data_IF_547190787156
#
_entry.id   IF_547190787156
#
_cell.length_a   1.000
_cell.length_b   1.000
_cell.length_c   1.000
_cell.angle_alpha   90.00
_cell.angle_beta   90.00
_cell.angle_gamma   90.00
#
_symmetry.space_group_name_H-M   'P 1'
#
loop_
_entity.id
_entity.type
_entity.pdbx_description
1 polymer ?
#
# COMPACT_ATOMS: atom_id res chain seq x y z
N UNK A 1 -17.05 -4.87 17.30
CA UNK A 1 -18.45 -3.87 16.97
C UNK A 1 -17.45 -2.52 16.70
N UNK A 2 -17.55 -2.36 15.09
CA UNK A 2 -16.94 -1.26 14.67
C UNK A 2 -17.89 0.08 15.13
N UNK A 3 -16.93 0.95 15.57
CA UNK A 3 -17.28 1.96 15.83
C UNK A 3 -18.76 2.83 15.48
N UNK A 4 -19.84 2.93 16.01
CA UNK A 4 -21.13 3.22 15.43
C UNK A 4 -20.48 5.02 14.86
N UNK A 5 -20.77 5.77 14.53
CA UNK A 5 -20.55 7.20 14.39
C UNK A 5 -21.43 7.74 15.51
N UNK A 6 -21.00 8.96 15.96
CA UNK A 6 -21.05 9.79 17.59
C UNK A 6 -22.13 10.63 16.51
N UNK A 7 -22.55 10.64 15.74
CA UNK A 7 -23.56 11.49 15.60
C UNK A 7 -25.43 11.10 14.78
N UNK A 8 -25.93 11.46 15.39
CA UNK A 8 -27.12 10.98 14.87
C UNK A 8 -27.90 11.92 14.12
N UNK A 9 -27.35 12.95 13.93
CA UNK A 9 -27.76 14.31 13.29
C UNK A 9 -27.45 14.04 11.55
N UNK A 10 -28.49 14.09 11.05
CA UNK A 10 -28.56 14.27 9.22
C UNK A 10 -26.85 14.88 8.91
N UNK A 11 -26.11 14.21 8.27
CA UNK A 11 -24.64 14.71 7.63
C UNK A 11 -24.94 16.12 6.89
N UNK A 12 -24.05 16.86 7.13
CA UNK A 12 -23.94 18.31 6.39
C UNK A 12 -23.28 17.73 4.38
N UNK A 13 -24.49 18.22 3.97
CA UNK A 13 -23.86 18.07 2.43
C UNK A 13 -22.42 19.00 2.62
N UNK A 14 -21.35 18.99 2.08
CA UNK A 14 -20.28 19.52 1.71
C UNK A 14 -20.49 20.84 0.83
N UNK A 15 -20.59 22.22 1.21
CA UNK A 15 -20.68 23.02 0.95
C UNK A 15 -20.20 23.41 -0.97
N UNK A 16 -20.43 24.51 -1.66
CA UNK A 16 -19.35 24.13 -2.87
C UNK A 16 -17.69 24.73 -2.75
N UNK A 17 -16.75 23.66 -2.80
CA UNK A 17 -15.44 23.99 -2.65
C UNK A 17 -14.68 24.66 -3.56
N UNK A 18 -14.27 25.84 -3.73
CA UNK A 18 -13.57 26.15 -4.91
C UNK A 18 -11.77 26.15 -4.64
N UNK A 19 -11.30 25.47 -5.69
CA UNK A 19 -10.04 25.20 -5.53
C UNK A 19 -9.69 25.93 -6.82
N UNK A 20 -8.26 26.30 -6.58
CA UNK A 20 -7.86 26.97 -7.88
C UNK A 20 -6.99 25.83 -8.79
N UNK A 21 -7.41 26.16 -9.98
CA UNK A 21 -6.67 25.28 -10.86
C UNK A 21 -5.33 25.99 -11.08
N UNK A 22 -4.22 24.74 -11.12
CA UNK A 22 -2.79 25.37 -11.45
C UNK A 22 -2.25 24.44 -12.45
N UNK A 23 -2.42 25.07 -13.62
CA UNK A 23 -1.28 24.56 -15.00
C UNK A 23 -0.61 25.27 -16.11
N UNK A 24 0.25 26.07 -14.93
CA UNK A 24 1.40 26.76 -15.51
C UNK A 24 2.60 26.91 -14.57
N UNK A 25 3.54 26.56 -15.02
CA UNK A 25 4.88 26.44 -14.19
C UNK A 25 5.23 27.71 -13.25
N UNK A 26 4.86 29.04 -13.37
CA UNK A 26 4.45 30.42 -12.05
C UNK A 26 3.26 29.98 -11.56
N UNK A 27 2.27 29.38 -11.59
CA UNK A 27 0.93 28.81 -10.27
C UNK A 27 1.67 28.44 -9.78
N UNK A 28 2.35 27.14 -10.13
CA UNK A 28 3.01 25.48 -9.20
C UNK A 28 3.85 26.51 -8.20
N UNK A 29 4.80 27.47 -8.84
CA UNK A 29 5.86 28.33 -8.45
C UNK A 29 5.20 29.02 -6.94
N UNK A 30 4.14 29.51 -6.88
CA UNK A 30 3.63 30.16 -6.25
C UNK A 30 2.89 29.79 -5.17
N UNK A 31 2.28 28.08 -5.12
CA UNK A 31 1.53 27.02 -4.76
C UNK A 31 2.76 26.61 -3.87
N UNK A 32 4.05 26.51 -4.25
CA UNK A 32 5.17 25.69 -3.76
C UNK A 32 5.53 27.03 -2.48
N UNK A 33 5.80 27.99 -3.38
CA UNK A 33 6.01 29.70 -2.12
C UNK A 33 5.20 29.43 -0.68
N UNK A 34 3.87 28.96 -0.87
CA UNK A 34 2.90 29.55 0.22
C UNK A 34 2.93 28.19 0.62
N UNK A 35 3.16 27.20 0.16
CA UNK A 35 3.14 25.83 1.05
C UNK A 35 4.56 25.40 2.15
N UNK A 36 5.66 26.45 1.33
CA UNK A 36 6.75 26.32 2.11
C UNK A 36 7.07 26.31 4.05
N UNK A 37 6.17 27.42 4.40
CA UNK A 37 6.13 27.88 5.26
C UNK A 37 4.54 27.10 6.08
N UNK A 38 4.17 26.34 5.91
CA UNK A 38 2.69 25.58 6.40
C UNK A 38 2.99 24.64 7.02
N UNK A 39 2.76 24.05 8.25
CA UNK A 39 2.93 23.28 9.05
C UNK A 39 2.61 22.23 8.92
N UNK A 40 1.17 22.41 7.73
CA UNK A 40 0.60 21.11 7.53
C UNK A 40 -0.04 21.34 6.15
N UNK A 41 0.17 19.97 5.25
CA UNK A 41 -1.29 20.01 3.91
C UNK A 41 -1.65 19.11 4.34
N UNK A 42 -2.68 19.04 3.45
CA UNK A 42 -3.55 17.52 3.15
C UNK A 42 -2.90 17.42 1.19
N UNK A 43 -2.87 16.20 0.85
CA UNK A 43 -2.58 15.58 -0.53
C UNK A 43 -3.17 14.45 -0.83
N UNK A 44 -3.22 14.31 -1.94
CA UNK A 44 -4.15 12.92 -2.29
C UNK A 44 -4.00 13.14 -3.82
N UNK A 45 -3.84 12.00 -4.28
CA UNK A 45 -3.63 11.86 -6.19
C UNK A 45 -4.63 11.29 -6.80
N UNK A 46 -5.19 11.48 -8.15
CA UNK A 46 -5.48 10.93 -9.00
C UNK A 46 -5.01 10.09 -9.96
N UNK A 47 -4.69 8.76 -10.23
CA UNK A 47 -3.51 8.49 -11.52
C UNK A 47 -4.32 6.71 -12.02
N UNK A 48 -3.08 6.73 -12.92
CA UNK A 48 -3.99 5.62 -13.86
C UNK A 48 -2.44 5.08 -14.07
N UNK A 49 -2.98 3.20 -13.73
CA UNK A 49 -2.56 2.05 -14.37
C UNK A 49 -2.46 1.17 -14.88
N UNK A 50 -3.53 0.71 -15.71
CA UNK A 50 -3.99 -0.22 -16.76
C UNK A 50 -3.16 -0.40 -17.49
N UNK A 51 -2.81 1.03 -18.30
CA UNK A 51 -2.11 1.02 -19.59
C UNK A 51 -0.26 1.60 -19.77
N UNK A 52 0.30 1.51 -18.42
CA UNK A 52 1.51 1.72 -18.11
C UNK A 52 2.50 0.93 -17.11
N UNK A 53 3.14 0.57 -16.98
CA UNK A 53 4.49 0.15 -16.37
C UNK A 53 4.18 0.38 -14.77
N UNK A 54 4.49 1.77 -14.75
CA UNK A 54 4.78 2.81 -13.88
C UNK A 54 3.28 3.90 -13.38
N UNK A 55 2.89 3.76 -12.13
CA UNK A 55 1.45 4.91 -12.30
C UNK A 55 1.60 5.90 -12.68
N UNK A 56 0.61 6.69 -13.50
CA UNK A 56 1.47 7.95 -13.97
C UNK A 56 -0.12 8.78 -13.48
N UNK A 57 0.52 9.63 -12.48
CA UNK A 57 -0.10 10.76 -11.86
C UNK A 57 -0.91 11.32 -13.09
N UNK A 58 -2.33 11.85 -12.70
CA UNK A 58 -3.29 12.32 -13.56
C UNK A 58 -3.70 13.82 -12.95
N UNK A 59 -3.75 13.71 -11.31
CA UNK A 59 -4.12 14.87 -10.82
C UNK A 59 -3.56 14.89 -9.62
N UNK A 60 -2.92 16.03 -8.83
CA UNK A 60 -2.15 15.70 -7.14
C UNK A 60 -3.51 16.79 -7.28
N UNK A 61 -3.72 16.88 -5.93
CA UNK A 61 -4.87 17.82 -4.89
C UNK A 61 -4.05 18.06 -3.50
N UNK A 62 -4.06 19.14 -3.23
CA UNK A 62 -3.76 20.11 -2.48
C UNK A 62 -4.06 20.41 -1.26
N UNK A 63 -4.83 20.90 -0.17
CA UNK A 63 -4.86 21.47 0.77
C UNK A 63 -4.63 21.83 2.03
N UNK A 64 -4.97 23.35 2.41
CA UNK A 64 -3.97 23.53 3.38
C UNK A 64 -4.58 24.92 4.07
N UNK A 65 -4.34 25.41 5.46
CA UNK A 65 -4.56 26.36 5.77
C UNK A 65 -3.75 27.71 5.79
N UNK A 66 -4.57 28.71 5.02
CA UNK A 66 -3.77 30.10 4.79
C UNK A 66 -3.62 30.73 6.24
N UNK A 67 -2.44 31.88 6.29
CA UNK A 67 -2.33 32.40 7.45
C UNK A 67 -3.61 33.38 8.28
N UNK A 68 -4.25 33.28 7.56
CA UNK A 68 -6.16 33.72 8.13
C UNK A 68 -6.54 32.46 8.74
N UNK A 69 -5.94 31.44 8.63
CA UNK A 69 -6.75 30.22 8.98
C UNK A 69 -8.16 29.59 7.83
N UNK A 70 -7.87 30.10 6.95
CA UNK A 70 -9.04 30.05 5.94
C UNK A 70 -8.07 28.71 5.07
N UNK A 71 -9.36 27.40 5.03
CA UNK A 71 -9.03 26.57 3.58
C UNK A 71 -8.72 26.57 2.90
N UNK A 72 -8.05 26.51 2.04
CA UNK A 72 -7.44 26.69 0.62
C UNK A 72 -7.29 25.19 0.01
N UNK A 73 -7.48 25.13 -1.61
CA UNK A 73 -7.42 23.75 -2.36
C UNK A 73 -6.84 24.30 -3.28
N UNK A 74 -5.91 23.50 -3.74
CA UNK A 74 -5.30 23.47 -5.38
C UNK A 74 -5.60 22.40 -5.72
N UNK A 75 -5.80 22.20 -7.16
CA UNK A 75 -5.99 21.08 -8.25
C UNK A 75 -4.87 21.77 -9.27
N UNK A 76 -3.58 19.98 -9.11
CA UNK A 76 -2.40 20.72 -10.01
C UNK A 76 -2.78 20.06 -10.98
N UNK A 77 -2.48 19.92 -12.62
CA UNK A 77 -2.49 19.36 -13.60
C UNK A 77 -0.38 19.34 -13.65
N UNK A 78 -0.95 17.50 -13.62
CA UNK A 78 0.30 16.79 -14.34
C UNK A 78 0.62 16.67 -15.35
N UNK A 79 -0.11 16.65 -16.10
CA UNK A 79 -0.18 17.57 -17.80
C UNK A 79 0.19 18.16 -18.22
N UNK A 80 0.07 19.66 -17.82
CA UNK A 80 0.59 21.02 -17.70
C UNK A 80 1.77 21.25 -17.46
N UNK A 81 1.84 20.75 -15.71
CA UNK A 81 3.57 21.28 -15.55
C UNK A 81 4.06 20.00 -14.84
N UNK A 82 5.35 20.19 -14.55
CA UNK A 82 6.22 19.47 -14.18
C UNK A 82 5.71 19.32 -12.30
N UNK A 83 5.96 17.89 -11.44
CA UNK A 83 6.03 17.94 -10.55
C UNK A 83 7.01 18.46 -9.56
N UNK A 84 8.13 17.86 -10.04
CA UNK A 84 9.51 17.88 -9.62
C UNK A 84 9.65 19.38 -8.75
N UNK A 85 9.34 20.27 -8.55
CA UNK A 85 9.35 21.52 -7.18
C UNK A 85 8.40 21.00 -5.85
N UNK A 86 7.46 19.88 -6.14
CA UNK A 86 7.35 19.11 -4.51
C UNK A 86 8.15 18.45 -3.96
N UNK A 87 9.48 18.07 -4.48
CA UNK A 87 10.24 17.48 -4.32
C UNK A 87 11.25 18.29 -3.18
N UNK A 88 11.51 19.59 -3.23
CA UNK A 88 11.65 20.53 -2.20
C UNK A 88 10.77 20.93 -0.84
N UNK A 89 9.53 21.08 -1.40
CA UNK A 89 8.35 20.99 -0.56
C UNK A 89 8.16 19.44 0.89
N UNK A 90 8.32 18.32 0.00
CA UNK A 90 8.21 16.75 0.69
C UNK A 90 9.48 17.22 1.64
N UNK A 91 10.97 17.85 0.86
CA UNK A 91 12.03 17.41 2.19
C UNK A 91 11.67 18.36 3.02
N UNK A 92 11.09 19.54 3.13
CA UNK A 92 10.59 20.57 4.44
C UNK A 92 9.73 19.88 5.40
N UNK A 93 9.87 20.20 6.38
CA UNK A 93 9.07 19.98 7.66
C UNK A 93 8.06 19.54 7.59
N UNK A 94 6.80 20.02 6.63
CA UNK A 94 5.39 20.19 6.71
C UNK A 94 5.25 19.00 6.84
N UNK A 95 4.19 18.83 7.73
CA UNK A 95 3.50 17.46 7.72
C UNK A 95 2.69 17.18 6.94
N UNK A 96 2.31 16.14 5.77
CA UNK A 96 1.58 15.51 5.01
C UNK A 96 0.42 14.97 5.24
N UNK A 97 -0.78 15.58 5.22
CA UNK A 97 -2.10 14.83 5.74
C UNK A 97 -2.68 14.21 4.70
N UNK A 98 -2.53 12.73 4.64
CA UNK A 98 -3.32 12.02 3.79
C UNK A 98 -4.46 11.21 4.29
N UNK A 99 -4.70 9.83 3.13
CA UNK A 99 -5.86 9.15 3.67
C UNK A 99 -5.50 7.85 2.60
N UNK A 100 -5.40 6.51 3.55
CA UNK A 100 -4.12 5.50 2.69
C UNK A 100 -3.69 5.55 1.59
N UNK A 101 -2.41 6.42 2.28
CA UNK A 101 -1.53 6.84 1.15
C UNK A 101 -0.50 5.96 0.50
N UNK A 102 -0.66 4.90 0.90
CA UNK A 102 0.34 3.99 0.58
C UNK A 102 0.74 3.66 -1.07
N UNK A 103 -0.89 3.78 -1.91
CA UNK A 103 -0.37 4.07 -3.58
C UNK A 103 -0.12 5.48 -4.00
N UNK A 104 -0.05 6.45 -2.96
CA UNK A 104 0.37 7.38 -3.46
C UNK A 104 1.93 7.97 -3.19
N UNK A 105 2.12 7.17 -1.78
CA UNK A 105 3.72 6.61 -2.13
C UNK A 105 4.83 6.83 -3.16
N UNK A 106 3.85 5.54 -3.63
CA UNK A 106 4.28 5.36 -4.97
C UNK A 106 4.42 6.01 -5.91
N UNK A 107 3.09 6.77 -6.35
CA UNK A 107 3.07 7.57 -7.57
C UNK A 107 4.16 9.30 -7.03
N UNK A 108 4.39 9.25 -6.07
CA UNK A 108 4.80 10.63 -5.49
C UNK A 108 6.69 9.91 -6.16
N UNK A 109 6.97 8.60 -5.29
CA UNK A 109 8.72 8.46 -5.20
C UNK A 109 8.74 8.18 -7.16
N UNK A 110 7.94 7.65 -8.04
CA UNK A 110 8.24 7.61 -9.50
C UNK A 110 7.87 8.62 -10.53
N UNK A 111 7.25 10.03 -9.56
CA UNK A 111 6.95 11.08 -10.70
C UNK A 111 7.25 12.28 -10.08
N UNK A 112 7.48 12.22 -9.01
CA UNK A 112 8.90 13.49 -8.38
C UNK A 112 9.78 12.84 -7.55
N UNK A 113 9.99 11.57 -7.56
CA UNK A 113 11.84 11.35 -7.23
C UNK A 113 11.63 11.75 -5.73
N UNK A 114 10.53 12.21 -4.81
CA UNK A 114 10.45 12.53 -3.52
C UNK A 114 9.20 11.92 -2.93
N UNK A 115 9.36 11.89 -1.24
CA UNK A 115 8.36 11.37 -0.24
C UNK A 115 8.15 12.37 0.26
N UNK A 116 7.11 12.87 0.58
CA UNK A 116 7.00 13.80 2.10
C UNK A 116 7.69 13.12 3.23
N UNK A 117 9.29 13.89 4.02
CA UNK A 117 9.38 13.89 5.43
C UNK A 117 8.80 13.32 6.44
N UNK A 118 7.67 14.02 6.38
CA UNK A 118 6.66 13.70 7.76
C UNK A 118 5.26 13.12 6.96
N UNK A 119 4.43 11.87 7.07
CA UNK A 119 3.44 11.50 6.77
C UNK A 119 2.20 11.46 8.07
N UNK A 120 1.11 11.68 7.76
CA UNK A 120 0.05 11.14 8.80
C UNK A 120 -1.22 10.71 7.63
N UNK A 121 -1.41 9.90 8.11
CA UNK A 121 -2.27 8.60 7.11
C UNK A 121 -3.46 8.42 8.04
N UNK A 122 -4.96 9.13 7.89
CA UNK A 122 -6.17 9.30 8.47
C UNK A 122 -6.56 8.18 8.49
N UNK A 123 -6.28 7.33 7.83
CA UNK A 123 -6.73 5.98 7.74
C UNK A 123 -5.92 5.03 8.46
N UNK A 124 -4.58 4.73 8.66
CA UNK A 124 -4.08 3.97 9.55
C UNK A 124 -4.17 4.97 11.55
N UNK A 125 -4.40 6.11 11.58
CA UNK A 125 -5.24 6.57 12.84
C UNK A 125 -6.29 6.54 12.99
N UNK A 126 -6.78 6.14 12.33
CA UNK A 126 -8.34 5.81 12.61
C UNK A 126 -8.64 4.39 12.68
N UNK A 127 -7.79 2.96 12.40
CA UNK A 127 -7.96 2.14 12.76
C UNK A 127 -7.32 2.13 13.88
N UNK A 128 -6.16 2.49 14.62
CA UNK A 128 -5.87 3.11 16.32
C UNK A 128 -7.02 3.65 17.13
N UNK A 129 -8.24 3.72 16.36
CA UNK A 129 -9.31 4.40 16.98
C UNK A 129 -10.43 3.69 17.35
N UNK A 130 -10.31 2.03 16.41
CA UNK A 130 -11.12 1.38 16.50
C UNK A 130 -12.67 0.67 14.83
N UNK A 131 -12.03 1.88 13.70
CA UNK A 131 -12.33 1.71 12.70
C UNK A 131 -11.47 0.44 11.95
N UNK A 132 -12.32 -0.23 11.21
CA UNK A 132 -11.68 -1.80 10.30
C UNK A 132 -11.21 -0.54 8.82
N UNK A 133 -10.16 -0.49 8.48
CA UNK A 133 -9.96 0.07 7.43
C UNK A 133 -11.18 0.99 6.25
N UNK A 134 -11.36 2.38 7.56
CA UNK A 134 -12.67 3.15 7.30
C UNK A 134 -12.07 3.57 5.51
N UNK A 135 -13.17 4.08 4.40
CA UNK A 135 -12.94 4.66 3.86
C UNK A 135 -13.06 6.19 4.10
N UNK A 136 -12.64 7.58 3.63
CA UNK A 136 -12.12 8.70 3.23
C UNK A 136 -13.99 9.26 4.08
N UNK A 137 -14.92 8.64 3.12
CA UNK A 137 -16.17 8.97 2.89
C UNK A 137 -16.83 8.60 4.42
N UNK A 138 -16.52 7.54 4.46
CA UNK A 138 -17.19 6.67 5.89
C UNK A 138 -16.62 7.68 7.17
N UNK A 139 -15.23 7.91 7.38
CA UNK A 139 -14.25 8.75 7.98
C UNK A 139 -15.08 10.03 8.71
N UNK A 140 -15.34 10.96 7.42
CA UNK A 140 -15.62 12.03 7.20
C UNK A 140 -17.27 12.01 8.05
N UNK A 141 -17.67 11.20 7.12
CA UNK A 141 -19.02 11.02 8.05
C UNK A 141 -19.19 10.68 9.57
N UNK A 142 -17.95 9.56 9.99
CA UNK A 142 -18.44 9.21 11.50
C UNK A 142 -17.70 10.43 12.45
N UNK A 143 -16.82 11.20 11.72
CA UNK A 143 -15.95 11.79 13.00
C UNK A 143 -16.67 13.54 12.50
N UNK A 144 -16.83 14.29 11.72
CA UNK A 144 -17.37 15.25 11.22
C UNK A 144 -18.73 15.83 10.55
N UNK A 145 -19.24 14.34 10.74
CA UNK A 145 -21.14 14.50 10.18
C UNK A 145 -20.99 14.59 9.00
N UNK A 146 -19.84 14.76 7.78
CA UNK A 146 -19.85 15.53 6.93
C UNK A 146 -20.14 14.07 5.59
N UNK A 147 -21.12 14.39 4.66
CA UNK A 147 -21.57 13.44 3.84
C UNK A 147 -20.10 14.17 2.25
N UNK A 148 -19.37 13.26 2.30
CA UNK A 148 -18.89 13.55 0.78
C UNK A 148 -19.67 13.15 -0.51
N UNK A 149 -19.02 13.95 -1.71
CA UNK A 149 -19.32 13.30 -3.09
C UNK A 149 -19.01 12.16 -2.99
N UNK A 150 -19.55 11.11 -4.30
CA UNK A 150 -19.39 10.04 -4.55
C UNK A 150 -18.73 10.02 -5.66
N UNK A 151 -17.34 9.46 -5.71
CA UNK A 151 -16.77 9.71 -7.00
C UNK A 151 -17.28 8.71 -8.26
N UNK A 152 -16.88 8.69 -9.57
CA UNK A 152 -17.06 7.76 -10.22
C UNK A 152 -15.75 7.02 -10.37
N UNK A 153 -15.67 5.67 -10.15
CA UNK A 153 -14.49 5.11 -10.60
C UNK A 153 -13.88 4.91 -11.49
N UNK A 154 -14.60 5.17 -12.03
CA UNK A 154 -14.49 4.74 -13.99
C UNK A 154 -14.37 6.19 -14.60
N UNK A 155 -13.98 7.05 -13.78
CA UNK A 155 -13.50 8.30 -14.29
C UNK A 155 -12.19 8.13 -15.01
N UNK A 156 -12.11 8.82 -16.69
CA UNK A 156 -10.77 8.92 -16.96
C UNK A 156 -9.78 10.42 -16.75
N UNK A 157 -8.97 10.02 -15.54
CA UNK A 157 -8.15 11.25 -14.87
C UNK A 157 -7.40 11.78 -15.83
N UNK A 158 -6.83 11.04 -16.86
CA UNK A 158 -6.22 11.53 -17.86
C UNK A 158 -6.84 12.54 -19.22
N UNK A 159 -7.87 12.38 -19.22
CA UNK A 159 -8.79 13.31 -20.22
C UNK A 159 -8.48 14.78 -19.44
N UNK A 160 -8.52 16.03 -20.78
CA UNK A 160 -9.05 17.16 -20.38
C UNK A 160 -9.87 17.91 -22.06
N UNK A 161 -10.47 18.88 -20.76
CA UNK A 161 -10.70 19.29 -19.88
C UNK A 161 -11.57 18.60 -18.53
N UNK A 162 -10.74 18.63 -17.44
CA UNK A 162 -12.30 17.30 -16.07
C UNK A 162 -13.29 18.95 -16.02
N UNK A 163 -14.24 18.09 -16.33
CA UNK A 163 -15.49 18.90 -15.45
C UNK A 163 -15.68 19.23 -14.34
N UNK A 164 -16.45 20.19 -14.15
CA UNK A 164 -17.01 20.56 -12.78
C UNK A 164 -16.97 19.55 -11.79
N UNK A 165 -18.03 17.99 -11.93
CA UNK A 165 -17.96 17.09 -10.80
C UNK A 165 -16.54 16.94 -10.37
N UNK A 166 -16.00 16.30 -11.24
CA UNK A 166 -14.45 15.90 -11.43
C UNK A 166 -13.82 16.61 -10.23
N UNK A 167 -13.31 17.63 -10.76
CA UNK A 167 -12.90 18.92 -9.94
C UNK A 167 -13.51 19.16 -8.61
N UNK A 168 -14.46 18.80 -8.35
CA UNK A 168 -15.34 18.97 -7.24
C UNK A 168 -15.32 17.63 -6.46
N UNK A 169 -15.21 16.36 -6.67
CA UNK A 169 -14.62 15.20 -6.37
C UNK A 169 -13.05 15.51 -5.96
N UNK A 170 -11.96 15.76 -6.48
CA UNK A 170 -11.03 15.85 -6.33
C UNK A 170 -10.59 16.82 -4.67
N UNK A 171 -11.21 18.09 -5.15
CA UNK A 171 -11.22 18.73 -4.04
C UNK A 171 -11.61 18.39 -2.58
N UNK A 172 -12.62 17.63 -2.71
CA UNK A 172 -13.52 16.87 -1.46
C UNK A 172 -12.65 16.22 -1.14
N UNK A 173 -11.48 15.28 -1.50
CA UNK A 173 -10.70 14.21 -0.97
C UNK A 173 -9.68 15.00 0.15
N UNK A 174 -9.11 15.99 -0.23
CA UNK A 174 -8.42 17.55 0.76
C UNK A 174 -8.92 18.00 1.35
N UNK A 175 -10.18 18.46 1.23
CA UNK A 175 -10.91 19.22 1.82
C UNK A 175 -11.21 19.51 3.31
N UNK A 176 -11.25 18.32 3.84
CA UNK A 176 -11.08 17.95 5.45
C UNK A 176 -10.42 17.04 5.96
N UNK A 177 -9.16 17.07 5.36
CA UNK A 177 -8.18 15.67 5.89
C UNK A 177 -7.69 16.67 7.02
N UNK A 178 -7.31 17.93 6.69
CA UNK A 178 -6.87 18.63 7.89
C UNK A 178 -7.77 18.51 9.18
N UNK A 179 -8.90 18.64 9.44
CA UNK A 179 -10.08 18.85 10.12
C UNK A 179 -9.81 17.32 10.82
N UNK A 180 -10.11 16.15 9.99
CA UNK A 180 -9.93 14.72 10.12
C UNK A 180 -8.79 14.85 11.23
N UNK A 181 -7.29 15.16 10.93
CA UNK A 181 -6.17 15.23 10.87
C UNK A 181 -6.31 15.66 12.89
N UNK A 182 -6.62 16.55 12.88
CA UNK A 182 -7.08 17.64 14.50
C UNK A 182 -7.37 16.59 15.30
N UNK A 183 -8.92 16.18 14.85
CA UNK A 183 -9.86 15.88 15.36
C UNK A 183 -9.01 14.10 16.17
N UNK A 184 -8.37 13.31 15.06
CA UNK A 184 -8.10 11.74 15.20
C UNK A 184 -6.62 12.22 15.77
N UNK A 185 -5.78 13.19 15.88
CA UNK A 185 -4.63 13.53 16.43
C UNK A 185 -4.68 13.80 18.01
N UNK A 186 -6.01 14.13 18.28
CA UNK A 186 -6.38 14.68 19.99
C UNK A 186 -6.54 13.60 20.86
N UNK A 187 -7.53 12.54 19.75
CA UNK A 187 -7.78 11.58 20.75
C UNK A 187 -6.99 10.52 20.50
N UNK A 188 -6.30 10.04 19.60
CA UNK A 188 -4.87 9.39 19.91
C UNK A 188 -4.30 9.81 21.04
N UNK A 189 -3.38 11.00 21.19
CA UNK A 189 -3.47 12.16 22.36
C UNK A 189 -3.32 11.49 23.49
N UNK A 190 -5.15 11.77 24.05
CA UNK A 190 -5.90 11.22 24.80
C UNK A 190 -5.34 9.22 25.35
N UNK A 191 -5.13 9.02 24.18
CA UNK A 191 -5.20 7.28 24.41
C UNK A 191 -3.39 6.86 24.87
N UNK A 192 -3.05 7.85 24.48
CA UNK A 192 -1.53 7.54 24.65
C UNK A 192 -0.83 6.88 23.05
N UNK A 193 -1.32 6.97 22.37
CA UNK A 193 -1.43 6.17 20.47
C UNK A 193 -0.51 7.25 19.87
N UNK A 194 -0.25 8.03 19.99
CA UNK A 194 0.79 8.86 18.91
C UNK A 194 1.85 8.54 18.39
N UNK A 195 2.75 7.57 19.68
CA UNK A 195 3.81 6.87 19.19
C UNK A 195 3.61 6.16 18.14
N UNK A 196 2.76 5.27 18.95
CA UNK A 196 2.27 4.35 17.70
C UNK A 196 1.52 4.39 16.04
N UNK A 197 1.01 5.56 15.93
CA UNK A 197 0.80 6.34 14.68
C UNK A 197 1.92 6.69 13.60
N UNK A 198 2.24 7.30 14.56
CA UNK A 198 3.88 7.82 14.46
C UNK A 198 4.70 7.12 13.39
N UNK A 199 4.81 5.94 14.24
CA UNK A 199 5.62 4.70 13.69
C UNK A 199 5.17 3.62 12.47
N UNK A 200 4.05 3.48 12.59
CA UNK A 200 3.44 3.30 11.27
C UNK A 200 3.19 3.99 10.20
N UNK A 201 2.99 5.35 10.33
CA UNK A 201 3.31 5.89 9.14
C UNK A 201 4.53 6.19 9.23
N UNK A 202 5.46 5.90 9.47
CA UNK A 202 7.15 5.70 9.17
C UNK A 202 7.39 4.34 8.51
N UNK A 203 6.84 3.75 8.98
CA UNK A 203 6.80 2.18 8.13
C UNK A 203 6.35 2.56 7.00
N UNK A 204 5.04 3.14 6.59
CA UNK A 204 4.47 2.98 5.40
C UNK A 204 5.04 4.08 4.72
N UNK A 205 5.85 5.91 4.99
CA UNK A 205 6.41 6.21 4.35
C UNK A 205 7.55 5.81 3.84
N UNK A 206 8.31 4.95 4.32
CA UNK A 206 9.78 4.36 3.46
C UNK A 206 9.11 2.62 3.20
N UNK A 207 7.86 2.38 2.83
CA UNK A 207 7.97 1.10 2.17
C UNK A 207 7.71 1.50 0.88
N UNK A 208 8.44 0.53 0.09
CA UNK A 208 8.51 0.65 -1.37
C UNK A 208 8.18 -0.52 -1.69
N UNK A 209 7.75 -1.39 -3.20
CA UNK A 209 7.15 -2.20 -3.48
C UNK A 209 8.54 -2.67 -3.81
N UNK A 210 9.03 -3.49 -2.91
CA UNK A 210 10.37 -3.99 -3.67
C UNK A 210 9.90 -4.71 -4.92
N UNK A 211 10.07 -4.26 -6.13
CA UNK A 211 10.10 -4.76 -7.80
C UNK A 211 10.90 -5.23 -8.23
N UNK A 212 11.62 -6.47 -7.19
CA UNK A 212 12.50 -7.40 -7.55
C UNK A 212 11.95 -8.21 -8.57
N UNK A 213 12.49 -7.57 -10.12
CA UNK A 213 11.83 -8.66 -10.79
C UNK A 213 12.36 -10.18 -11.08
N UNK A 214 13.33 -10.84 -10.25
CA UNK A 214 13.25 -12.08 -9.67
C UNK A 214 12.39 -12.81 -8.96
N UNK A 215 11.40 -12.05 -8.30
CA UNK A 215 10.52 -12.36 -7.77
C UNK A 215 9.38 -12.16 -8.32
N UNK A 216 9.29 -11.91 -9.34
CA UNK A 216 7.84 -11.59 -10.19
C UNK A 216 7.25 -12.98 -11.11
N UNK A 217 7.92 -13.53 -10.36
CA UNK A 217 7.11 -15.36 -11.24
C UNK A 217 6.60 -15.51 -10.23
N UNK A 218 6.59 -14.87 -8.86
CA UNK A 218 5.73 -15.41 -7.91
C UNK A 218 3.93 -14.77 -7.85
N UNK A 219 4.02 -13.90 -8.12
CA UNK A 219 2.45 -13.49 -9.14
C UNK A 219 1.88 -14.29 -10.09
N UNK A 220 2.55 -15.23 -10.80
CA UNK A 220 2.17 -16.10 -11.45
C UNK A 220 1.71 -17.33 -11.23
N UNK A 221 0.47 -17.51 -10.86
CA UNK A 221 -0.61 -18.66 -10.01
C UNK A 221 0.24 -19.95 -10.52
N UNK A 222 0.17 -20.31 -12.07
CA UNK A 222 0.94 -21.69 -12.35
C UNK A 222 2.20 -21.64 -12.61
N UNK A 223 3.06 -20.98 -11.98
CA UNK A 223 4.28 -20.45 -11.63
C UNK A 223 4.63 -21.54 -10.30
N UNK A 224 3.69 -21.75 -9.37
CA UNK A 224 4.03 -21.98 -8.02
C UNK A 224 3.57 -23.73 -8.12
N UNK A 225 3.47 -24.05 -8.91
CA UNK A 225 3.56 -25.72 -9.23
C UNK A 225 4.80 -26.01 -9.71
N UNK A 226 5.85 -25.44 -10.69
CA UNK A 226 7.15 -25.67 -11.73
C UNK A 226 7.49 -25.74 -10.19
N UNK A 227 8.68 -26.92 -10.43
CA UNK A 227 9.75 -27.52 -10.06
C UNK A 227 11.05 -27.27 -10.29
N UNK A 228 12.28 -27.89 -9.79
CA UNK A 228 13.05 -28.11 -10.39
C UNK A 228 13.76 -26.95 -11.47
N UNK A 229 14.08 -27.44 -12.78
CA UNK A 229 14.68 -26.53 -13.72
C UNK A 229 13.72 -25.76 -14.29
N UNK A 230 12.72 -26.21 -14.20
CA UNK A 230 11.04 -25.16 -14.94
C UNK A 230 11.36 -23.78 -13.68
N UNK A 231 11.17 -24.69 -12.32
CA UNK A 231 11.10 -23.20 -11.86
C UNK A 231 12.33 -21.92 -11.68
N UNK A 232 13.83 -22.54 -12.28
CA UNK A 232 14.41 -21.35 -12.71
C UNK A 232 14.34 -20.70 -13.82
N UNK A 233 13.93 -21.55 -14.88
CA UNK A 233 13.40 -20.42 -16.04
C UNK A 233 12.32 -19.64 -15.76
N UNK A 234 11.11 -20.20 -15.22
CA UNK A 234 10.10 -19.47 -15.02
C UNK A 234 10.39 -18.09 -13.94
N UNK A 235 11.53 -18.10 -13.47
CA UNK A 235 11.89 -16.87 -12.50
C UNK A 235 13.08 -15.99 -13.39
N UNK A 236 13.59 -16.75 -14.20
CA UNK A 236 14.91 -15.94 -14.89
C UNK A 236 13.58 -15.02 -16.27
N UNK A 237 12.93 -16.10 -16.76
CA UNK A 237 11.72 -15.64 -17.78
C UNK A 237 11.10 -14.05 -17.57
N UNK A 238 10.45 -14.51 -15.95
CA UNK A 238 9.43 -13.07 -15.28
C UNK A 238 9.87 -12.28 -15.23
N UNK A 239 11.39 -12.52 -14.87
CA UNK A 239 12.75 -11.30 -14.01
C UNK A 239 12.76 -10.13 -15.42
N UNK A 240 13.13 -10.84 -16.64
CA UNK A 240 13.56 -10.57 -17.95
C UNK A 240 11.80 -9.88 -18.36
N UNK A 241 10.54 -10.47 -19.00
CA UNK A 241 9.31 -9.74 -18.23
C UNK A 241 9.42 -8.50 -18.12
N UNK A 242 9.69 -8.63 -16.40
CA UNK A 242 9.52 -7.59 -15.81
C UNK A 242 10.50 -6.39 -16.25
N UNK A 243 11.56 -6.73 -16.48
CA UNK A 243 12.43 -5.75 -16.96
C UNK A 243 12.22 -5.01 -17.86
N UNK A 244 11.65 -5.47 -19.47
CA UNK A 244 11.25 -5.29 -20.34
C UNK A 244 9.77 -4.65 -20.73
N UNK A 245 8.63 -4.49 -19.49
CA UNK A 245 7.98 -3.96 -18.86
C UNK A 245 7.79 -2.42 -18.71
N UNK A 246 8.89 -1.95 -17.33
CA UNK A 246 9.58 -1.33 -16.55
C UNK A 246 10.34 -0.06 -17.86
N UNK A 247 11.34 -0.81 -18.43
CA UNK A 247 11.66 -0.32 -20.05
C UNK A 247 10.85 0.39 -20.85
N UNK A 248 9.44 -0.05 -20.94
CA UNK A 248 8.81 0.08 -22.37
C UNK A 248 7.87 1.22 -21.64
N UNK A 249 7.57 1.27 -20.42
CA UNK A 249 6.26 1.54 -19.57
C UNK A 249 5.19 0.71 -20.49
N UNK A 250 5.39 -0.41 -20.21
CA UNK A 250 3.69 -1.05 -20.48
C UNK A 250 3.37 -2.21 -19.63
N UNK A 251 1.99 -2.31 -19.49
CA UNK A 251 2.24 -3.60 -18.32
C UNK A 251 2.66 -5.32 -18.82
N UNK A 252 3.02 -5.37 -18.13
CA UNK A 252 4.08 -6.77 -18.16
C UNK A 252 3.46 -8.20 -18.97
N UNK A 253 2.02 -7.64 -18.69
CA UNK A 253 1.34 -9.14 -19.94
C UNK A 253 1.13 -8.40 -21.26
N UNK A 254 0.99 -7.03 -21.85
CA UNK A 254 2.02 -7.00 -22.95
C UNK A 254 3.14 -6.88 -23.66
N UNK A 255 3.78 -7.50 -22.95
CA UNK A 255 5.00 -7.88 -23.06
C UNK A 255 5.25 -9.15 -23.18
N UNK A 256 4.84 -10.09 -21.93
CA UNK A 256 4.12 -11.50 -22.61
C UNK A 256 3.57 -12.21 -21.40
N UNK A 257 2.41 -12.61 -22.14
CA UNK A 257 0.93 -13.11 -21.15
C UNK A 257 1.83 -14.17 -20.00
N UNK A 258 1.33 -14.64 -18.87
CA UNK A 258 1.68 -15.55 -17.93
C UNK A 258 1.37 -16.83 -18.18
N UNK A 259 0.65 -17.67 -19.04
CA UNK A 259 0.54 -18.54 -19.46
C UNK A 259 1.65 -18.88 -20.66
N UNK A 260 2.20 -17.89 -21.42
CA UNK A 260 3.47 -17.77 -22.32
C UNK A 260 4.62 -18.12 -21.35
N UNK A 261 4.65 -17.08 -20.73
CA UNK A 261 6.29 -17.32 -19.12
C UNK A 261 6.23 -18.89 -18.95
N UNK A 262 5.25 -19.21 -18.06
CA UNK A 262 5.07 -20.52 -17.88
C UNK A 262 5.23 -22.17 -19.15
N UNK A 263 4.78 -21.90 -20.37
CA UNK A 263 4.58 -22.76 -21.36
C UNK A 263 6.05 -22.57 -21.71
N UNK A 264 7.14 -21.53 -21.53
CA UNK A 264 8.21 -21.54 -21.64
C UNK A 264 9.48 -22.01 -20.82
N UNK A 265 8.74 -21.64 -19.87
CA UNK A 265 9.62 -22.52 -18.42
C UNK A 265 9.40 -23.79 -18.85
N UNK A 266 8.25 -24.59 -19.18
CA UNK A 266 7.72 -26.11 -18.89
C UNK A 266 9.12 -26.57 -20.18
N UNK A 267 9.06 -25.84 -21.38
CA UNK A 267 9.33 -26.15 -22.79
C UNK A 267 10.79 -26.29 -22.71
N UNK A 268 11.67 -25.13 -21.99
CA UNK A 268 13.47 -24.76 -21.82
C UNK A 268 14.01 -24.53 -23.36
N UNK A 269 12.92 -23.93 -24.12
CA UNK A 269 13.83 -24.25 -25.22
C UNK A 269 15.14 -23.59 -25.43
N UNK A 270 16.19 -23.73 -26.22
CA UNK A 270 17.26 -24.07 -26.36
C UNK A 270 17.64 -23.00 -27.71
N UNK A 271 16.95 -23.36 -28.67
CA UNK A 271 16.90 -22.70 -30.28
C UNK A 271 15.69 -21.48 -30.75
N UNK A 272 15.60 -20.83 -31.51
CA UNK A 272 14.67 -19.94 -31.98
C UNK A 272 14.06 -20.98 -32.44
N UNK A 273 14.21 -21.58 -33.22
CA UNK A 273 13.23 -22.73 -34.05
C UNK A 273 12.28 -23.47 -32.63
N UNK A 274 12.61 -23.72 -31.53
CA UNK A 274 12.47 -24.61 -30.40
C UNK A 274 10.73 -23.38 -29.94
N UNK A 275 10.97 -22.40 -29.80
CA UNK A 275 9.74 -21.09 -29.54
C UNK A 275 8.76 -21.47 -30.30
N UNK A 276 8.66 -22.27 -31.67
CA UNK A 276 7.86 -22.86 -32.64
C UNK A 276 6.82 -23.20 -31.70
N UNK A 277 5.35 -23.13 -31.78
CA UNK A 277 4.27 -23.90 -30.89
C UNK A 277 4.39 -23.93 -29.41
N UNK A 278 4.87 -22.89 -29.04
CA UNK A 278 4.61 -22.55 -27.54
C UNK A 278 3.43 -21.50 -27.46
N UNK A 279 2.71 -22.70 -26.56
CA UNK A 279 1.01 -21.90 -26.27
C UNK A 279 1.25 -20.38 -25.58
N UNK A 280 0.53 -19.53 -26.30
CA UNK A 280 0.43 -18.17 -25.88
C UNK A 280 1.68 -17.26 -25.77
N UNK A 281 2.75 -17.86 -26.33
CA UNK A 281 3.84 -16.87 -27.07
C UNK A 281 3.42 -16.66 -28.79
N UNK A 282 3.16 -15.35 -28.31
CA UNK A 282 3.22 -14.31 -30.00
C UNK A 282 4.10 -14.32 -30.58
N UNK A 283 3.60 -14.35 -32.16
CA UNK A 283 4.60 -14.45 -33.04
C UNK A 283 6.20 -13.33 -33.44
N UNK A 284 5.93 -12.27 -32.53
CA UNK A 284 6.80 -10.75 -32.22
C UNK A 284 7.55 -12.12 -31.50
N UNK A 285 7.35 -12.32 -30.48
CA UNK A 285 8.46 -12.46 -29.68
C UNK A 285 9.20 -14.04 -29.92
N UNK A 286 9.13 -14.34 -31.22
CA UNK A 286 9.85 -15.98 -31.58
C UNK A 286 10.66 -15.60 -32.99
N UNK A 287 10.98 -14.13 -32.92
CA UNK A 287 12.21 -13.42 -33.96
C UNK A 287 12.96 -12.44 -33.41
N UNK A 288 13.88 -12.59 -34.23
CA UNK A 288 14.88 -11.41 -34.21
C UNK A 288 15.22 -11.64 -32.69
N UNK A 289 15.38 -10.25 -31.71
CA UNK A 289 15.93 -9.76 -30.83
C UNK A 289 15.58 -9.99 -29.73
N UNK A 290 14.35 -10.39 -29.75
CA UNK A 290 13.21 -10.85 -28.52
C UNK A 290 13.51 -12.12 -28.22
N UNK A 291 13.05 -13.25 -29.69
CA UNK A 291 13.93 -14.34 -29.46
C UNK A 291 14.77 -14.57 -28.62
N UNK A 292 16.20 -13.95 -28.95
CA UNK A 292 17.35 -14.43 -28.38
C UNK A 292 17.35 -13.63 -26.99
N UNK A 293 16.76 -12.82 -26.88
CA UNK A 293 16.45 -12.29 -25.06
C UNK A 293 15.87 -13.39 -24.31
N UNK A 294 14.69 -13.89 -25.01
CA UNK A 294 14.27 -15.02 -24.17
C UNK A 294 14.73 -16.35 -24.06
N UNK A 295 15.53 -16.59 -25.22
CA UNK A 295 17.04 -17.63 -24.84
C UNK A 295 17.44 -17.71 -23.78
N UNK A 296 18.51 -15.85 -23.82
CA UNK A 296 18.93 -15.39 -22.44
C UNK A 296 18.61 -15.84 -21.17
N UNK A 297 17.35 -15.65 -21.10
CA UNK A 297 16.85 -15.67 -20.17
C UNK A 297 16.52 -17.40 -19.62
N UNK A 298 16.00 -17.99 -20.85
CA UNK A 298 15.80 -19.54 -20.28
C UNK A 298 17.15 -19.75 -19.84
N UNK A 299 18.24 -19.63 -20.25
CA UNK A 299 19.70 -20.08 -20.50
C UNK A 299 20.21 -19.88 -18.98
N UNK A 300 20.19 -18.58 -18.77
CA UNK A 300 20.39 -18.00 -17.18
C UNK A 300 19.57 -19.04 -16.25
N UNK A 301 18.21 -19.64 -16.49
CA UNK A 301 17.32 -19.92 -15.57
C UNK A 301 17.80 -21.10 -14.76
N UNK A 302 18.54 -22.19 -16.53
CA UNK A 302 18.92 -23.27 -16.20
C UNK A 302 19.94 -23.29 -15.62
N UNK A 303 21.01 -22.76 -15.91
CA UNK A 303 22.24 -22.15 -14.90
C UNK A 303 22.35 -21.98 -13.57
N UNK A 304 21.74 -21.15 -13.29
CA UNK A 304 21.47 -20.64 -11.34
C UNK A 304 20.68 -21.54 -11.16
N UNK A 305 19.74 -22.81 -11.79
CA UNK A 305 18.88 -24.04 -11.11
C UNK A 305 17.37 -22.73 -10.38
N UNK A 306 16.61 -23.86 -9.86
CA UNK A 306 16.29 -23.49 -8.99
C UNK A 306 16.27 -22.35 -7.80
N UNK A 307 15.45 -21.53 -7.69
CA UNK A 307 15.99 -20.55 -6.72
C UNK A 307 16.05 -21.54 -5.23
N UNK A 308 17.41 -20.87 -4.41
CA UNK A 308 17.46 -21.52 -3.23
C UNK A 308 15.81 -21.42 -2.63
N UNK A 309 15.20 -22.94 -1.88
CA UNK A 309 14.24 -22.96 -1.10
C UNK A 309 14.31 -21.17 -0.26
N UNK A 310 13.09 -20.64 -0.40
CA UNK A 310 13.42 -19.42 0.81
C UNK A 310 13.35 -20.18 2.16
N UNK A 311 13.84 -19.66 2.88
CA UNK A 311 14.03 -19.91 4.46
C UNK A 311 12.57 -20.44 4.77
N UNK A 312 11.60 -19.53 4.26
CA UNK A 312 10.17 -19.67 4.25
C UNK A 312 9.69 -21.24 4.18
N UNK A 313 10.16 -21.96 2.98
CA UNK A 313 9.61 -23.03 2.07
C UNK A 313 9.92 -24.63 2.58
N UNK A 314 10.81 -25.12 3.66
CA UNK A 314 10.73 -26.12 4.00
C UNK A 314 11.65 -26.04 5.44
N UNK A 315 12.12 -25.38 6.16
CA UNK A 315 12.88 -25.67 7.43
C UNK A 315 12.24 -24.51 8.54
N UNK A 316 11.24 -23.64 8.24
CA UNK A 316 10.31 -21.81 8.46
C UNK A 316 8.86 -22.86 8.33
N UNK A 317 8.59 -23.59 8.28
CA UNK A 317 7.19 -24.49 8.34
C UNK A 317 6.79 -24.95 9.51
N UNK A 318 6.14 -23.54 9.67
CA UNK A 318 5.10 -24.07 11.38
C UNK A 318 4.75 -25.44 12.08
N UNK A 319 5.80 -25.50 13.45
CA UNK A 319 5.46 -26.79 13.31
C UNK A 319 4.22 -27.23 13.62
N UNK A 320 3.31 -27.81 13.11
CA UNK A 320 1.89 -29.18 13.07
C UNK A 320 1.43 -28.59 14.59
N UNK A 321 2.53 -29.11 15.65
CA UNK A 321 2.39 -28.79 17.03
C UNK A 321 1.81 -27.39 17.63
N UNK A 322 2.55 -26.46 16.37
CA UNK A 322 1.78 -24.94 16.83
C UNK A 322 0.48 -23.89 16.04
N UNK A 323 0.03 -24.86 15.61
CA UNK A 323 -1.11 -24.66 14.50
C UNK A 323 -2.25 -24.34 15.08
N UNK A 324 -2.68 -25.05 16.56
CA UNK A 324 -3.75 -24.96 17.25
C UNK A 324 -2.98 -23.59 18.37
N UNK A 325 -2.07 -23.30 18.18
CA UNK A 325 -1.55 -21.99 19.30
C UNK A 325 -2.08 -20.67 17.89
N UNK A 326 -1.57 -20.77 17.02
CA UNK A 326 -1.89 -20.12 16.28
C UNK A 326 -3.56 -19.46 15.96
N UNK A 327 -4.36 -20.51 15.75
CA UNK A 327 -6.06 -20.26 16.42
C UNK A 327 -6.50 -19.93 17.35
N UNK A 328 -5.90 -20.10 18.61
CA UNK A 328 -6.37 -19.58 19.94
C UNK A 328 -5.08 -17.91 20.19
N UNK A 329 -4.62 -17.81 19.50
CA UNK A 329 -4.25 -16.50 18.91
C UNK A 329 -4.52 -15.45 18.37
N UNK A 330 -5.01 -16.06 17.29
CA UNK A 330 -6.05 -15.08 16.48
C UNK A 330 -7.27 -14.88 16.99
N UNK A 331 -8.08 -15.85 17.88
CA UNK A 331 -9.27 -15.39 18.64
C UNK A 331 -8.95 -14.29 20.18
N UNK A 332 -7.46 -14.73 20.29
CA UNK A 332 -7.49 -13.45 21.98
C UNK A 332 -6.93 -12.53 20.97
N UNK A 333 -6.43 -12.13 19.39
CA UNK A 333 -5.98 -10.68 18.63
C UNK A 333 -7.37 -10.25 18.37
N UNK A 334 -8.51 -10.55 18.08
CA UNK A 334 -9.75 -10.10 18.22
C UNK A 334 -10.15 -9.75 19.29
N UNK A 335 -10.52 -10.43 20.25
CA UNK A 335 -10.40 -9.60 21.93
C UNK A 335 -9.74 -8.65 21.95
N UNK A 336 -8.48 -8.61 21.85
CA UNK A 336 -7.51 -7.51 22.51
C UNK A 336 -8.13 -5.99 21.20
N UNK A 337 -8.60 -6.01 19.64
CA UNK A 337 -9.42 -5.33 18.77
C UNK A 337 -10.15 -4.65 19.37
N UNK A 338 -11.00 -5.50 20.26
CA UNK A 338 -12.05 -5.22 20.66
C UNK A 338 -11.99 -4.45 22.38
N UNK A 339 -11.12 -4.77 23.00
CA UNK A 339 -10.62 -4.31 24.05
C UNK A 339 -10.29 -3.14 23.97
N UNK A 340 -9.28 -2.76 23.18
CA UNK A 340 -8.42 -2.03 23.06
C UNK A 340 -9.00 -0.82 22.25
N UNK A 341 -10.06 -1.04 21.28
CA UNK A 341 -10.48 -0.43 20.28
C UNK A 341 -9.32 -0.63 19.23
N UNK A 342 -8.57 -1.36 18.44
CA UNK A 342 -7.59 -1.32 17.62
C UNK A 342 -8.36 -1.92 16.53
N UNK A 343 -7.94 -1.63 15.37
CA UNK A 343 -8.01 -2.41 14.04
C UNK A 343 -7.18 -4.06 14.36
N UNK A 344 -7.62 -4.57 14.16
CA UNK A 344 -7.19 -5.86 14.67
C UNK A 344 -6.15 -6.35 13.62
N UNK A 345 -5.92 -5.84 12.19
CA UNK A 345 -5.06 -6.05 10.60
C UNK A 345 -3.69 -4.86 11.58
N UNK A 346 -4.19 -4.19 12.41
CA UNK A 346 -2.75 -3.13 12.95
C UNK A 346 -2.24 -4.41 14.26
N UNK A 347 -2.79 -4.93 14.73
CA UNK A 347 -2.46 -5.48 16.39
C UNK A 347 -1.94 -6.90 15.28
N UNK A 348 -2.15 -8.04 14.71
CA UNK A 348 -1.55 -8.65 13.60
C UNK A 348 -2.49 -9.62 13.07
N UNK A 349 -1.63 -9.74 11.80
CA UNK A 349 -2.13 -10.65 10.69
C UNK A 349 -1.51 -12.14 11.40
N UNK A 350 -2.10 -13.17 10.72
CA UNK A 350 -1.83 -14.26 10.64
C UNK A 350 -0.64 -14.85 10.39
N UNK A 351 -0.26 -14.22 9.48
CA UNK A 351 1.50 -14.40 8.79
C UNK A 351 2.15 -13.64 9.83
N UNK A 352 1.89 -12.23 10.32
CA UNK A 352 2.53 -12.27 11.88
C UNK A 352 2.85 -13.24 12.76
N UNK A 353 1.41 -13.61 13.10
CA UNK A 353 1.74 -14.90 13.99
C UNK A 353 2.54 -16.19 13.62
N UNK A 354 2.33 -16.51 12.81
CA UNK A 354 3.31 -17.00 11.97
C UNK A 354 5.17 -16.85 12.04
N UNK A 355 5.36 -16.02 11.42
CA UNK A 355 6.87 -15.48 11.18
C UNK A 355 7.02 -15.80 12.86
N UNK A 356 6.56 -14.89 14.27
CA UNK A 356 7.08 -14.69 15.06
C UNK A 356 7.20 -16.01 15.66
N UNK A 357 6.02 -17.25 15.36
CA UNK A 357 6.21 -18.69 15.87
C UNK A 357 7.40 -19.58 15.12
N UNK A 358 8.02 -19.04 14.01
CA UNK A 358 8.59 -19.56 13.71
C UNK A 358 10.45 -19.75 13.92
N UNK A 359 10.48 -18.41 13.92
CA UNK A 359 12.07 -17.37 13.94
C UNK A 359 12.31 -16.51 14.92
N UNK A 360 10.67 -16.02 15.53
CA UNK A 360 10.67 -14.68 16.53
C UNK A 360 10.62 -13.11 15.83
N UNK A 361 10.59 -13.64 14.34
CA UNK A 361 10.71 -12.66 13.40
C UNK A 361 9.17 -11.56 12.80
N UNK A 362 10.01 -10.56 12.18
CA UNK A 362 8.43 -9.75 12.04
C UNK A 362 7.52 -9.11 12.67
N UNK A 363 6.82 -8.26 12.00
CA UNK A 363 5.86 -7.04 12.63
C UNK A 363 5.72 -7.52 14.69
N UNK A 364 5.58 -8.29 15.30
CA UNK A 364 5.82 -8.57 16.60
C UNK A 364 6.66 -8.33 17.33
N UNK A 365 8.05 -8.82 16.40
CA UNK A 365 9.34 -9.00 17.24
C UNK A 365 10.15 -7.47 17.81
N UNK A 366 9.28 -6.36 17.61
CA UNK A 366 9.57 -5.20 18.31
C UNK A 366 9.06 -4.01 18.00
N UNK A 367 8.86 -3.10 19.06
CA UNK A 367 8.39 -1.70 19.24
C UNK A 367 6.54 -1.88 20.19
N UNK A 368 5.57 -1.27 19.76
CA UNK A 368 4.69 -1.15 20.99
C UNK A 368 3.55 -2.64 20.55
N UNK A 369 3.90 -3.50 18.97
CA UNK A 369 3.40 -4.80 19.05
C UNK A 369 4.04 -5.60 19.45
N UNK A 370 5.39 -5.50 19.83
CA UNK A 370 6.05 -6.73 20.44
C UNK A 370 5.59 -6.84 22.06
N UNK A 371 5.23 -5.65 22.96
CA UNK A 371 4.49 -5.34 24.56
C UNK A 371 3.53 -5.48 24.34
N UNK A 372 2.28 -5.45 23.31
CA UNK A 372 0.96 -5.69 23.68
C UNK A 372 0.51 -7.17 22.87
N UNK A 373 1.21 -7.18 21.83
CA UNK A 373 0.66 -8.82 21.34
C UNK A 373 2.12 -10.06 21.51
N UNK A 374 3.17 -9.50 21.01
CA UNK A 374 4.71 -10.44 20.51
C UNK A 374 5.12 -11.21 21.83
N UNK A 375 4.88 -10.34 22.91
CA UNK A 375 5.59 -11.44 24.47
C UNK A 375 4.69 -11.94 24.76
N UNK A 376 3.14 -11.43 24.75
CA UNK A 376 2.13 -12.32 25.23
C UNK A 376 2.20 -13.45 24.90
N UNK A 377 2.64 -13.73 23.51
CA UNK A 377 2.17 -14.67 22.43
C UNK A 377 3.20 -15.45 22.59
N UNK A 378 4.52 -15.20 22.89
CA UNK A 378 5.56 -15.78 23.45
C UNK A 378 5.91 -16.68 24.98
N UNK A 379 4.90 -16.03 25.71
CA UNK A 379 4.50 -16.56 27.20
C UNK A 379 3.53 -17.36 26.97
N UNK A 380 2.61 -17.36 26.16
CA UNK A 380 1.83 -18.53 25.90
C UNK A 380 2.21 -19.85 25.05
N UNK A 381 3.12 -19.58 24.44
CA UNK A 381 3.51 -20.60 23.75
C UNK A 381 4.69 -21.39 24.24
N UNK A 382 5.00 -20.94 25.12
CA UNK A 382 6.74 -21.30 25.63
C UNK A 382 5.50 -21.88 27.77
N UNK A 383 4.58 -22.17 27.54
CA UNK A 383 3.58 -22.55 28.70
C UNK A 383 3.46 -21.47 30.10
N UNK A 384 3.61 -20.42 29.85
CA UNK A 384 3.80 -19.24 31.38
C UNK A 384 2.58 -18.58 30.81
N UNK A 385 2.00 -18.70 30.09
CA UNK A 385 0.26 -17.85 30.38
C UNK A 385 -0.53 -19.02 29.60
N UNK A 386 -1.85 -19.10 29.82
CA UNK A 386 -2.76 -19.19 29.32
C UNK A 386 -4.32 -18.72 28.73
N UNK A 387 -4.62 -18.79 27.53
CA UNK A 387 -5.85 -18.21 27.33
C UNK A 387 -7.29 -18.91 28.30
N UNK A 388 -7.58 -18.10 29.13
CA UNK A 388 -8.82 -18.79 29.61
C UNK A 388 -10.16 -17.75 29.51
N UNK A 389 -11.65 -17.95 29.66
CA UNK A 389 -12.76 -17.72 29.51
C UNK A 389 -13.53 -16.67 30.89
N UNK A 390 -13.49 -16.02 31.11
CA UNK A 390 -13.51 -15.32 31.82
C UNK A 390 -15.36 -15.33 32.03
N UNK A 391 -15.92 -15.32 31.44
CA UNK A 391 -17.58 -15.41 31.32
C UNK A 391 -18.02 -14.50 30.32
N UNK A 392 -17.02 -13.00 30.04
CA UNK A 392 -17.75 -11.96 29.17
C UNK A 392 -16.39 -12.06 27.81
N UNK A 393 -14.73 -11.90 27.99
CA UNK A 393 -13.95 -11.94 27.27
C UNK A 393 -12.93 -13.12 27.89
N UNK A 394 -11.69 -12.93 26.47
CA UNK A 394 -11.03 -13.82 26.85
C UNK A 394 -9.32 -13.23 27.11
N UNK A 395 -9.13 -13.86 28.19
CA UNK A 395 -8.12 -12.91 29.34
C UNK A 395 -6.76 -14.25 28.97
N UNK A 396 -5.96 -13.64 28.54
CA UNK A 396 -4.19 -14.06 29.06
C UNK A 396 -3.96 -14.06 30.69
N UNK A 397 -4.15 -15.32 31.39
CA UNK A 397 -3.54 -15.34 32.66
C UNK A 397 -2.08 -16.06 32.87
N UNK A 398 -1.20 -15.55 33.50
CA UNK A 398 -0.19 -15.86 33.64
C UNK A 398 0.34 -17.57 34.61
N UNK A 399 0.80 -18.33 34.12
CA UNK A 399 0.37 -19.96 34.82
C UNK A 399 1.76 -19.74 36.15
N UNK A 400 1.53 -20.16 36.98
CA UNK A 400 2.23 -20.21 38.33
C UNK A 400 3.18 -21.45 37.91
#
# INVERSE_FOLDING_TARGET
MARAGRGGGAARAVPDIEATWVDTDAGLAALIDELRDVDRYALDTEFHREKTYWPKVALLQVGWRTPAGEGAIALVDPLAVDLAPFAALFAGPGLAVMHAASQDIEVFEHSIGAVPSALFDTQIAAGFLGYGTPSLTALAEGELGIRLPKGDRLTDWLRRPLDDRQKAYAAADVAHLLELHDRLAKELEELGRTEWVAFENEVQRNWRPLRHPEQSYQRIKEARQLRGKALGVVRAVAAWRERRAAELDIPVRHVMADLAVVSVANRAPTAVGDLKGIRGLDDRLRRGALAEQILEAVAEGLASGPPPRSERSSDHELDRKLRPAVALVSAWIAQLGRTHRIDTTLLATRSDIEDLLIDGSGRLADGWRHELVGQPVRDLVDGRAALAFDGEDLVLEPRA
#
